data_IF_914367869465
#
_entry.id   IF_914367869465
#
_cell.length_a   1.000
_cell.length_b   1.000
_cell.length_c   1.000
_cell.angle_alpha   90.00
_cell.angle_beta   90.00
_cell.angle_gamma   90.00
#
_symmetry.space_group_name_H-M   'P 1'
#
loop_
_entity.id
_entity.type
_entity.pdbx_description
1 polymer ?
#
# COMPACT_ATOMS: atom_id res chain seq x y z
N UNK A 1 -13.43 -2.23 9.70
CA UNK A 1 -13.15 -2.86 8.18
C UNK A 1 -11.15 -3.62 7.77
N UNK A 2 -12.15 -5.05 7.86
CA UNK A 2 -10.56 -6.42 8.00
C UNK A 2 -10.59 -6.71 5.99
N UNK A 3 -9.24 -6.23 5.83
CA UNK A 3 -9.12 -6.38 3.93
C UNK A 3 -8.30 -7.22 4.28
N UNK A 4 -8.12 -8.24 3.75
CA UNK A 4 -6.98 -9.55 3.68
C UNK A 4 -6.64 -10.00 2.14
N UNK A 5 -5.32 -9.52 1.21
CA UNK A 5 -4.98 -9.61 -0.11
C UNK A 5 -4.11 -10.87 -0.01
N UNK A 6 -3.35 -11.38 -1.00
CA UNK A 6 -2.02 -12.21 -1.25
C UNK A 6 -1.75 -12.99 -2.33
N UNK A 7 -0.66 -12.57 -2.78
CA UNK A 7 -0.40 -13.60 -4.17
C UNK A 7 1.16 -13.98 -3.55
N UNK A 8 1.24 -15.51 -4.64
CA UNK A 8 2.37 -15.38 -4.82
C UNK A 8 3.15 -15.14 -5.94
N UNK A 9 4.60 -14.64 -5.83
CA UNK A 9 5.55 -14.39 -6.91
C UNK A 9 6.56 -15.45 -7.36
N UNK A 10 6.64 -14.95 -8.57
CA UNK A 10 8.52 -15.73 -9.40
C UNK A 10 8.97 -14.92 -9.30
N UNK A 11 10.13 -14.68 -8.68
CA UNK A 11 11.17 -13.69 -8.47
C UNK A 11 12.13 -13.59 -7.00
N UNK A 12 12.73 -12.36 -6.86
CA UNK A 12 13.83 -12.28 -5.73
C UNK A 12 12.93 -11.50 -4.73
N UNK A 13 12.50 -12.68 -4.05
CA UNK A 13 11.94 -11.65 -2.89
C UNK A 13 12.73 -10.20 -2.07
N UNK A 14 14.26 -10.06 -2.23
CA UNK A 14 14.79 -9.17 -1.84
C UNK A 14 14.21 -8.13 -2.96
N UNK A 15 13.95 -8.08 -4.22
CA UNK A 15 13.44 -7.09 -5.03
C UNK A 15 12.65 -6.61 -4.57
N UNK A 16 11.29 -7.50 -4.75
CA UNK A 16 9.82 -7.48 -4.16
C UNK A 16 9.99 -6.71 -3.02
N UNK A 17 10.80 -6.75 -1.48
CA UNK A 17 10.77 -5.82 -0.31
C UNK A 17 11.35 -4.16 -0.78
N UNK A 18 12.23 -4.64 -1.94
CA UNK A 18 12.86 -3.19 -2.45
C UNK A 18 11.79 -2.17 -2.54
N UNK A 19 10.78 -2.38 -3.27
CA UNK A 19 9.71 -1.71 -3.90
C UNK A 19 8.54 -1.86 -2.66
N UNK A 20 8.25 -2.78 -1.88
CA UNK A 20 7.60 -2.55 -0.26
C UNK A 20 8.22 -1.39 -0.05
N UNK A 21 9.00 -1.33 0.83
CA UNK A 21 9.69 -0.44 1.50
C UNK A 21 10.41 1.07 1.14
N UNK A 22 10.22 0.96 -0.44
CA UNK A 22 10.17 2.47 -1.03
C UNK A 22 9.32 3.35 -0.64
N UNK A 23 8.97 3.89 0.11
CA UNK A 23 8.15 5.15 0.91
C UNK A 23 7.63 6.52 -0.37
N UNK A 24 8.68 6.43 -1.08
CA UNK A 24 8.37 7.72 -2.58
C UNK A 24 8.09 7.04 -3.50
N UNK A 25 7.70 6.13 -3.50
CA UNK A 25 7.13 5.22 -4.60
C UNK A 25 5.95 4.69 -4.42
N UNK A 26 5.35 5.11 -3.23
CA UNK A 26 3.78 4.25 -2.70
C UNK A 26 2.91 4.28 -3.75
N UNK A 27 2.86 5.70 -4.04
CA UNK A 27 1.73 6.09 -4.92
C UNK A 27 1.43 5.54 -6.44
N UNK A 28 3.03 5.21 -6.69
CA UNK A 28 3.15 4.42 -7.82
C UNK A 28 2.37 2.90 -7.72
N UNK A 29 2.47 1.96 -6.95
CA UNK A 29 2.02 0.88 -7.01
C UNK A 29 0.53 0.83 -6.37
N UNK A 30 0.34 1.83 -5.13
CA UNK A 30 -0.78 1.85 -4.54
C UNK A 30 -1.46 3.71 -5.17
N UNK A 31 -2.69 2.79 -6.37
CA UNK A 31 -3.44 4.01 -7.12
C UNK A 31 -4.20 4.93 -6.21
N UNK A 32 -4.61 4.11 -4.98
CA UNK A 32 -5.51 4.82 -4.00
C UNK A 32 -4.50 6.36 -3.45
N UNK A 33 -3.46 6.03 -2.86
CA UNK A 33 -2.47 7.03 -2.87
C UNK A 33 -2.27 7.70 -4.08
N UNK A 34 -2.96 9.39 -4.13
CA UNK A 34 -2.87 9.57 -5.57
C UNK A 34 -1.12 10.73 -5.03
N UNK A 35 -1.17 11.15 -4.33
CA UNK A 35 0.22 11.94 -3.72
C UNK A 35 0.65 11.44 -2.12
N UNK A 36 1.88 11.63 -1.77
CA UNK A 36 2.70 11.23 -0.41
C UNK A 36 3.58 12.32 -0.62
N UNK A 37 3.27 13.29 0.65
CA UNK A 37 4.88 14.22 0.84
C UNK A 37 4.87 13.76 2.37
N UNK A 38 6.41 13.66 2.23
CA UNK A 38 7.28 13.39 3.54
C UNK A 38 7.41 14.91 4.18
N UNK A 39 6.89 14.85 5.55
CA UNK A 39 6.63 16.15 6.40
C UNK A 39 7.96 16.18 7.72
N UNK A 40 7.91 14.98 8.26
CA UNK A 40 8.79 14.61 8.99
C UNK A 40 9.10 13.13 9.01
N UNK A 41 11.04 13.11 9.44
CA UNK A 41 11.46 11.81 9.09
C UNK A 41 11.90 11.24 11.23
N UNK A 42 11.37 10.02 12.20
CA UNK A 42 11.84 9.89 12.50
C UNK A 42 12.78 8.71 13.23
N UNK A 43 13.02 8.17 14.13
CA UNK A 43 14.41 7.29 14.18
C UNK A 43 13.68 6.04 13.90
N UNK A 44 14.91 4.85 13.56
CA UNK A 44 14.95 3.79 12.55
C UNK A 44 13.85 3.79 11.62
N UNK A 45 13.72 4.80 10.75
CA UNK A 45 13.26 4.67 9.37
C UNK A 45 11.62 5.12 9.15
N UNK A 46 11.45 5.20 10.31
CA UNK A 46 10.33 6.18 10.10
C UNK A 46 9.70 6.91 10.08
N UNK A 47 8.96 7.70 8.76
CA UNK A 47 8.74 9.02 8.42
C UNK A 47 7.34 9.13 8.64
N UNK A 48 6.65 10.68 9.03
CA UNK A 48 5.48 10.77 9.33
C UNK A 48 5.02 11.79 7.74
N UNK A 49 3.71 11.12 6.81
CA UNK A 49 3.96 12.16 5.24
C UNK A 49 2.16 12.84 5.55
N UNK A 50 2.09 13.54 4.21
CA UNK A 50 0.93 14.04 3.97
C UNK A 50 0.49 12.76 2.72
N UNK A 51 -0.96 12.56 2.96
CA UNK A 51 -1.17 11.91 1.70
C UNK A 51 -2.55 12.47 1.35
N UNK A 52 -2.65 12.17 0.05
CA UNK A 52 -3.36 12.65 -1.03
C UNK A 52 -3.86 11.46 -1.20
N UNK A 53 -5.83 11.36 -1.26
CA UNK A 53 -6.27 9.99 -1.86
C UNK A 53 -7.25 10.32 -2.97
N UNK A 54 -7.17 9.35 -3.91
CA UNK A 54 -7.47 9.54 -5.34
C UNK A 54 -9.34 9.19 -5.21
N UNK A 55 -9.85 9.28 -4.32
CA UNK A 55 -11.05 8.80 -3.99
C UNK A 55 -11.36 10.35 -3.44
N UNK A 56 -10.64 11.12 -3.18
CA UNK A 56 -10.91 12.48 -2.79
C UNK A 56 -10.34 12.18 -0.85
N UNK A 57 -9.97 13.88 -0.86
CA UNK A 57 -9.62 13.48 0.84
C UNK A 57 -8.27 13.52 0.97
N UNK A 58 -7.90 14.06 1.97
CA UNK A 58 -6.11 13.94 2.98
C UNK A 58 -6.31 13.73 3.72
N UNK A 59 -5.14 13.09 3.94
CA UNK A 59 -5.04 12.72 5.76
C UNK A 59 -3.13 12.78 6.26
N UNK A 60 -3.19 12.22 7.50
CA UNK A 60 -1.55 12.32 8.02
C UNK A 60 -1.68 10.31 8.19
N UNK A 61 -0.29 10.23 7.92
CA UNK A 61 0.14 8.90 7.59
C UNK A 61 1.53 8.66 8.42
N UNK A 62 1.64 7.66 9.07
CA UNK A 62 3.02 7.18 9.73
C UNK A 62 3.28 6.20 8.66
N UNK A 63 4.54 5.91 8.80
CA UNK A 63 4.91 4.88 8.01
C UNK A 63 6.21 4.53 8.44
N UNK A 64 6.40 3.25 8.70
CA UNK A 64 7.48 2.75 9.42
C UNK A 64 7.68 1.10 8.57
N UNK A 65 9.18 0.82 8.50
CA UNK A 65 9.68 -0.08 7.50
C UNK A 65 10.46 -1.02 8.89
N UNK A 66 10.33 -2.42 8.58
CA UNK A 66 11.32 -2.87 9.46
C UNK A 66 11.61 -4.65 8.29
N UNK A 67 13.11 -4.29 7.99
CA UNK A 67 13.39 -4.89 6.83
C UNK A 67 14.03 -6.45 7.41
N UNK A 68 13.70 -6.47 9.02
CA UNK A 68 14.00 -7.88 9.65
C UNK A 68 12.76 -8.90 9.37
N UNK A 69 11.60 -8.89 9.23
CA UNK A 69 10.19 -9.06 8.98
C UNK A 69 9.66 -8.68 7.32
N UNK A 70 10.74 -7.68 7.13
CA UNK A 70 10.11 -7.58 5.51
C UNK A 70 9.00 -7.23 5.38
N UNK A 71 8.25 -5.89 6.62
CA UNK A 71 6.81 -5.37 6.71
C UNK A 71 6.91 -4.08 6.66
N UNK A 72 6.48 -3.38 6.17
CA UNK A 72 5.81 -1.99 5.93
C UNK A 72 4.65 -1.34 6.43
N UNK A 73 4.47 -0.92 7.65
CA UNK A 73 3.54 -0.88 8.10
C UNK A 73 2.85 0.76 7.78
N UNK A 74 1.80 0.96 7.49
CA UNK A 74 0.99 2.52 6.99
C UNK A 74 0.08 2.71 8.42
N UNK A 75 0.49 3.36 9.27
CA UNK A 75 -0.55 3.91 10.20
C UNK A 75 -1.42 5.22 10.03
N UNK A 76 -3.03 5.06 9.26
CA UNK A 76 -3.54 6.41 8.85
C UNK A 76 -4.08 7.10 10.25
N UNK A 77 -3.69 8.49 10.19
CA UNK A 77 -4.15 8.87 11.64
C UNK A 77 -5.19 9.91 11.38
N UNK A 78 -5.43 10.31 10.49
CA UNK A 78 -6.11 11.14 10.00
C UNK A 78 -6.93 10.80 8.83
N UNK A 79 -8.48 11.44 8.61
CA UNK A 79 -8.99 11.67 6.75
C UNK A 79 -9.99 11.07 7.04
N UNK A 80 -10.38 10.39 5.66
CA UNK A 80 -11.88 9.70 5.36
C UNK A 80 -12.06 8.45 5.61
N UNK A 81 -10.65 7.61 6.20
CA UNK A 81 -10.43 6.74 7.18
C UNK A 81 -9.34 6.71 7.63
N UNK A 82 -9.04 6.01 9.07
CA UNK A 82 -7.87 6.05 9.97
C UNK A 82 -7.93 4.18 10.50
N UNK A 83 -6.56 4.22 10.87
CA UNK A 83 -6.30 2.68 10.86
C UNK A 83 -4.81 2.01 10.65
N UNK A 84 -4.89 0.89 10.28
CA UNK A 84 -3.42 0.13 9.42
C UNK A 84 -3.99 -0.49 8.33
N UNK A 85 -2.49 -0.77 7.68
CA UNK A 85 -2.49 -1.11 5.92
C UNK A 85 -0.50 -1.94 6.85
N UNK A 86 -0.65 -2.89 6.92
CA UNK A 86 0.42 -3.57 6.72
C UNK A 86 1.09 -4.43 5.59
N UNK A 87 1.82 -4.54 4.74
CA UNK A 87 2.37 -5.50 3.63
C UNK A 87 4.05 -6.41 3.96
N UNK A 88 3.91 -7.21 3.87
CA UNK A 88 4.78 -8.43 3.88
C UNK A 88 5.31 -9.26 3.08
N UNK A 89 6.70 -9.24 3.14
CA UNK A 89 7.14 -10.42 1.80
C UNK A 89 7.25 -11.50 2.90
N UNK A 90 6.57 -12.64 2.66
CA UNK A 90 6.98 -13.86 3.17
C UNK A 90 7.51 -14.98 2.08
N UNK A 91 8.54 -15.33 1.99
CA UNK A 91 8.94 -15.99 0.83
C UNK A 91 8.72 -15.42 -0.48
N UNK A 92 7.83 -16.31 -0.75
CA UNK A 92 7.47 -16.04 -2.39
C UNK A 92 6.09 -15.50 -2.45
N UNK A 93 5.79 -14.98 -1.43
CA UNK A 93 4.11 -14.59 -1.32
C UNK A 93 4.16 -13.37 -0.86
N UNK A 94 3.59 -12.74 -0.99
CA UNK A 94 3.06 -10.99 -0.66
C UNK A 94 2.29 -10.79 -0.12
N UNK A 95 1.31 -10.32 1.15
CA UNK A 95 0.70 -10.42 2.01
C UNK A 95 0.31 -9.01 2.07
N UNK A 96 -1.17 -8.71 2.36
CA UNK A 96 -1.37 -7.24 2.24
C UNK A 96 -2.19 -7.20 3.66
N UNK A 97 -2.61 -6.28 4.99
CA UNK A 97 -3.81 -6.64 5.89
C UNK A 97 -3.97 -5.46 5.96
N UNK A 98 -5.15 -4.44 5.40
CA UNK A 98 -6.20 -3.38 6.16
C UNK A 98 -6.70 -3.78 7.28
N UNK A 99 -6.74 -2.94 8.32
CA UNK A 99 -7.55 -2.72 9.51
C UNK A 99 -8.13 -1.13 9.53
N UNK A 100 -8.78 -0.75 8.78
CA UNK A 100 -9.89 0.63 8.96
C UNK A 100 -11.00 0.89 8.86
N UNK A 101 -11.24 2.16 9.61
CA UNK A 101 -12.71 2.34 9.86
C UNK A 101 -12.56 3.82 9.10
N UNK A 102 -13.69 3.98 8.43
CA UNK A 102 -13.86 5.06 7.15
C UNK A 102 -14.76 6.09 8.07
N UNK A 103 -14.91 7.57 7.41
CA UNK A 103 -14.85 8.64 8.37
C UNK A 103 -16.08 9.24 7.63
N UNK A 104 -16.99 10.32 8.35
CA UNK A 104 -17.63 11.22 7.27
C UNK A 104 -18.92 10.56 6.16
N UNK A 105 -18.63 11.10 5.21
CA UNK A 105 -19.43 10.12 3.46
C UNK A 105 -19.16 9.08 2.89
N UNK A 106 -17.54 8.88 3.80
CA UNK A 106 -17.12 7.69 3.62
C UNK A 106 -17.26 6.67 4.35
N UNK A 107 -18.10 6.81 5.33
CA UNK A 107 -18.97 5.28 5.86
C UNK A 107 -20.12 5.22 4.94
N UNK A 108 -20.87 5.46 4.64
CA UNK A 108 -22.17 5.54 3.82
C UNK A 108 -21.78 5.20 2.61
N UNK A 109 -22.07 3.53 1.98
CA UNK A 109 -21.48 2.73 0.97
C UNK A 109 -20.34 2.10 1.36
N UNK A 110 -20.10 1.37 2.61
CA UNK A 110 -18.97 0.74 2.97
C UNK A 110 -19.19 -0.97 2.28
N UNK A 111 -19.73 -1.26 2.00
CA UNK A 111 -19.79 -2.31 0.90
C UNK A 111 -18.92 -2.46 -0.45
N UNK A 112 -18.91 -1.31 -0.90
CA UNK A 112 -18.82 -0.67 -2.48
C UNK A 112 -17.62 -0.28 -1.89
N UNK A 113 -17.26 0.28 -1.09
CA UNK A 113 -15.80 0.97 -0.42
C UNK A 113 -14.89 -0.55 -0.39
N UNK A 114 -15.37 -1.10 0.29
CA UNK A 114 -14.32 -2.44 0.77
C UNK A 114 -14.37 -3.23 -0.81
N UNK A 115 -14.74 -3.03 -1.68
CA UNK A 115 -14.66 -4.18 -2.64
C UNK A 115 -13.74 -3.11 -3.83
N UNK A 116 -13.99 -2.07 -3.32
CA UNK A 116 -13.01 -0.87 -4.71
C UNK A 116 -11.62 -0.79 -3.49
N UNK A 117 -11.23 -1.15 -2.30
CA UNK A 117 -10.32 -1.33 -1.43
C UNK A 117 -9.46 -3.06 -2.00
N UNK A 118 -10.10 -3.84 -1.77
CA UNK A 118 -10.07 -5.51 -2.14
C UNK A 118 -9.43 -5.57 -3.50
N UNK A 119 -10.20 -4.88 -4.48
CA UNK A 119 -9.77 -5.19 -5.75
C UNK A 119 -8.18 -4.30 -6.01
N UNK A 120 -8.22 -2.78 -5.32
CA UNK A 120 -6.91 -2.07 -5.60
C UNK A 120 -5.84 -2.89 -4.94
N UNK A 121 -6.04 -3.53 -3.48
CA UNK A 121 -5.21 -4.01 -3.00
C UNK A 121 -4.46 -5.05 -3.68
N UNK A 122 -5.47 -6.28 -4.46
CA UNK A 122 -5.09 -7.05 -5.39
C UNK A 122 -4.37 -6.59 -6.95
N UNK A 123 -4.45 -5.27 -7.25
CA UNK A 123 -4.02 -4.90 -8.01
C UNK A 123 -2.28 -3.80 -7.90
N UNK A 124 -2.41 -3.55 -6.49
CA UNK A 124 -1.09 -3.08 -6.05
C UNK A 124 -0.19 -4.20 -5.85
N UNK A 125 -0.34 -5.49 -5.23
CA UNK A 125 0.14 -6.70 -4.83
C UNK A 125 0.73 -6.79 -6.46
N UNK A 126 -0.05 -7.24 -7.62
CA UNK A 126 0.62 -7.23 -8.74
C UNK A 126 1.53 -6.58 -9.43
N UNK A 127 1.55 -5.49 -9.14
CA UNK A 127 2.72 -4.21 -9.43
C UNK A 127 3.65 -4.72 -8.62
N UNK A 128 3.62 -4.79 -7.36
CA UNK A 128 4.76 -4.78 -6.35
C UNK A 128 5.15 -5.53 -6.53
N UNK A 129 4.97 -7.02 -7.02
CA UNK A 129 5.36 -8.79 -7.50
C UNK A 129 5.89 -7.85 -8.72
N UNK A 130 5.92 -6.99 -9.87
CA UNK A 130 5.89 -7.75 -11.26
C UNK A 130 7.11 -5.84 -11.49
N UNK A 131 6.99 -5.30 -10.55
CA UNK A 131 7.97 -3.74 -11.09
C UNK A 131 7.15 -2.83 -11.15
N UNK A 132 5.96 -3.13 -11.23
CA UNK A 132 4.99 -1.70 -11.60
C UNK A 132 4.12 -1.98 -13.13
N UNK A 133 3.51 -0.91 -13.37
CA UNK A 133 2.96 -0.57 -14.64
C UNK A 133 3.81 -1.14 -16.22
N UNK A 134 5.24 -0.16 -15.77
CA UNK A 134 5.53 -0.25 -17.51
C UNK A 134 6.26 -1.56 -17.30
N UNK A 135 6.51 -2.52 -16.17
CA UNK A 135 7.41 -3.58 -16.37
C UNK A 135 6.13 -4.42 -17.16
N UNK A 136 4.89 -4.16 -16.23
CA UNK A 136 3.75 -5.27 -16.73
C UNK A 136 3.68 -5.04 -18.47
N UNK A 137 3.48 -3.88 -18.31
CA UNK A 137 3.56 -3.48 -20.22
C UNK A 137 4.68 -3.81 -21.12
N UNK A 138 5.69 -4.26 -20.54
CA UNK A 138 6.86 -5.02 -21.29
C UNK A 138 6.66 -6.52 -21.23
N UNK A 139 6.31 -6.96 -20.21
CA UNK A 139 5.86 -8.53 -20.09
C UNK A 139 4.82 -8.98 -21.04
N UNK A 140 3.59 -8.04 -21.09
CA UNK A 140 2.62 -8.13 -22.09
C UNK A 140 2.93 -8.05 -23.48
N UNK A 141 4.10 -7.24 -23.92
CA UNK A 141 4.74 -6.88 -25.56
C UNK A 141 5.16 -8.36 -25.56
N UNK A 142 6.28 -8.81 -24.74
CA UNK A 142 7.08 -9.85 -25.18
C UNK A 142 6.14 -11.01 -25.00
N UNK A 143 5.19 -11.17 -24.40
CA UNK A 143 4.29 -12.58 -25.03
C UNK A 143 3.61 -12.61 -25.97
#
# INVERSE_FOLDING_TARGET
MLIEASLEFRGDPEAVWGRVSDVGRIPEFWHGTKSLKVIEKGEGGKVVADARFAFGGSGRVEISADPASKTLLQRFLSGPFTGTQAVRVVGNRLEARWDIEFHGLFKIGSGRTAGHFRSGTVHALERLSSGGEAELAGQRTQA
#
